data_IF_649165160509
#
_entry.id   IF_649165160509
#
_cell.length_a   1.000
_cell.length_b   1.000
_cell.length_c   1.000
_cell.angle_alpha   90.00
_cell.angle_beta   90.00
_cell.angle_gamma   90.00
#
_symmetry.space_group_name_H-M   'P 1'
#
loop_
_entity.id
_entity.type
_entity.pdbx_description
1 polymer ?
#
# COMPACT_ATOMS: atom_id res chain seq x y z
N UNK A 1 -14.46 -0.05 -31.34
CA UNK A 1 -14.57 1.52 -30.58
C UNK A 1 -15.20 1.59 -29.33
N UNK A 2 -16.40 0.35 -28.53
CA UNK A 2 -16.91 0.80 -27.36
C UNK A 2 -16.36 -0.11 -26.35
N UNK A 3 -15.76 -0.79 -26.37
CA UNK A 3 -14.38 -1.76 -25.72
C UNK A 3 -13.43 -1.35 -25.38
N UNK A 4 -12.77 -0.37 -26.08
CA UNK A 4 -11.19 0.86 -25.91
C UNK A 4 -12.66 1.85 -24.70
N UNK A 5 -13.28 2.42 -24.72
CA UNK A 5 -13.91 3.55 -24.20
C UNK A 5 -14.68 3.08 -22.66
N UNK A 6 -14.66 1.84 -22.73
CA UNK A 6 -15.07 1.23 -21.44
C UNK A 6 -13.78 1.02 -20.43
N UNK A 7 -12.83 0.50 -21.24
CA UNK A 7 -11.71 0.36 -20.24
C UNK A 7 -10.80 1.83 -20.01
N UNK A 8 -10.89 2.85 -21.00
CA UNK A 8 -10.33 4.33 -20.65
C UNK A 8 -11.41 4.47 -19.44
N UNK A 9 -12.38 4.62 -19.62
CA UNK A 9 -13.35 4.89 -18.41
C UNK A 9 -12.87 4.17 -16.53
N UNK A 10 -12.48 2.79 -17.10
CA UNK A 10 -12.56 1.98 -16.03
C UNK A 10 -11.17 2.48 -15.25
N UNK A 11 -9.63 2.78 -16.30
CA UNK A 11 -8.51 3.84 -16.04
C UNK A 11 -8.83 4.99 -15.10
N UNK A 12 -9.93 5.97 -15.45
CA UNK A 12 -10.10 7.12 -15.37
C UNK A 12 -11.18 7.25 -13.51
N UNK A 13 -12.06 5.89 -13.86
CA UNK A 13 -12.63 5.65 -12.24
C UNK A 13 -11.68 4.85 -11.18
N UNK A 14 -10.62 4.07 -11.89
CA UNK A 14 -9.42 3.80 -10.50
C UNK A 14 -8.30 4.76 -10.18
N UNK A 15 -8.01 5.85 -11.37
CA UNK A 15 -7.06 6.77 -10.44
C UNK A 15 -7.80 7.54 -9.80
N UNK A 16 -9.49 8.08 -10.09
CA UNK A 16 -10.17 8.75 -9.44
C UNK A 16 -10.06 8.30 -8.04
N UNK A 17 -10.55 7.06 -7.94
CA UNK A 17 -10.82 6.30 -6.44
C UNK A 17 -9.24 6.75 -6.12
N UNK A 18 -8.45 5.91 -6.44
CA UNK A 18 -7.27 6.20 -5.82
C UNK A 18 -6.48 7.64 -5.26
N UNK A 19 -6.77 8.60 -6.53
CA UNK A 19 -6.44 9.74 -5.80
C UNK A 19 -7.20 10.27 -4.19
N UNK A 20 -8.45 9.90 -4.92
CA UNK A 20 -9.51 10.09 -3.23
C UNK A 20 -8.68 9.37 -1.91
N UNK A 21 -8.71 8.23 -2.13
CA UNK A 21 -7.89 7.71 -0.81
C UNK A 21 -6.66 8.31 -0.68
N UNK A 22 -5.79 8.19 -1.62
CA UNK A 22 -4.30 9.04 -1.41
C UNK A 22 -4.69 10.20 -0.24
N UNK A 23 -5.51 11.23 -0.86
CA UNK A 23 -5.91 12.38 -0.41
C UNK A 23 -6.26 12.04 1.06
N UNK A 24 -7.35 11.09 1.56
CA UNK A 24 -7.70 10.69 2.99
C UNK A 24 -6.10 10.03 3.43
N UNK A 25 -5.18 9.37 3.12
CA UNK A 25 -4.40 9.00 3.44
C UNK A 25 -3.11 9.80 3.98
N UNK A 26 -3.21 11.40 3.46
CA UNK A 26 -2.26 11.95 3.31
C UNK A 26 -2.95 12.99 4.96
N UNK A 27 -3.89 13.33 4.89
CA UNK A 27 -4.47 13.89 6.07
C UNK A 27 -3.97 12.79 7.44
N UNK A 28 -3.90 11.55 7.41
CA UNK A 28 -3.59 10.62 8.86
C UNK A 28 -2.40 10.85 8.67
N UNK A 29 -1.44 10.37 7.69
CA UNK A 29 -0.19 10.71 7.58
C UNK A 29 0.78 12.24 8.49
N UNK A 30 -0.32 13.20 7.89
CA UNK A 30 0.49 14.71 8.63
C UNK A 30 -0.26 14.74 9.92
N UNK A 31 -0.78 13.98 10.40
CA UNK A 31 -1.58 14.18 11.55
C UNK A 31 -0.70 13.11 12.74
N UNK A 32 -0.03 12.21 11.92
CA UNK A 32 0.88 11.16 12.66
C UNK A 32 2.14 11.88 12.72
N UNK A 33 2.79 12.88 11.75
CA UNK A 33 3.83 13.88 11.63
C UNK A 33 3.96 15.20 12.82
N UNK A 34 2.18 15.31 12.42
CA UNK A 34 2.36 16.46 13.85
C UNK A 34 2.35 16.30 15.23
N UNK A 35 2.64 15.03 15.35
CA UNK A 35 2.38 14.39 16.69
C UNK A 35 3.60 14.40 17.25
N UNK A 36 4.79 14.68 16.26
CA UNK A 36 6.32 14.11 16.25
C UNK A 36 6.89 13.46 16.53
N UNK A 37 5.69 11.74 15.31
CA UNK A 37 6.45 10.93 15.63
C UNK A 37 6.72 10.68 13.89
N UNK A 38 6.96 9.88 13.31
CA UNK A 38 6.90 9.52 11.91
C UNK A 38 5.90 9.08 11.16
N UNK A 39 5.70 9.11 9.73
CA UNK A 39 4.56 8.72 8.73
C UNK A 39 4.29 7.60 9.21
N UNK A 40 3.28 6.59 8.49
CA UNK A 40 3.00 4.89 8.77
C UNK A 40 4.38 4.76 8.25
N UNK A 41 4.97 4.94 7.00
CA UNK A 41 6.00 3.78 5.99
C UNK A 41 6.90 3.20 7.05
N UNK A 42 8.04 4.33 7.88
CA UNK A 42 8.64 4.13 8.94
C UNK A 42 8.77 2.95 9.53
N UNK A 43 7.17 2.99 10.37
CA UNK A 43 6.78 2.26 11.08
C UNK A 43 6.38 0.37 10.41
N UNK A 44 5.81 0.25 9.19
CA UNK A 44 5.98 -0.52 8.25
C UNK A 44 7.33 -1.28 8.50
N UNK A 45 8.22 -0.38 8.39
CA UNK A 45 9.57 -0.90 8.11
C UNK A 45 10.55 -0.98 9.58
N UNK A 46 9.34 -0.49 10.54
CA UNK A 46 10.38 -0.96 11.65
C UNK A 46 10.65 -2.24 12.40
N UNK A 47 10.20 -3.24 12.04
CA UNK A 47 10.91 -4.67 12.21
C UNK A 47 11.15 -5.21 13.07
N UNK A 48 11.49 -4.63 14.42
CA UNK A 48 11.95 -5.27 15.63
C UNK A 48 10.97 -4.00 16.86
N UNK A 49 10.81 -4.89 17.62
CA UNK A 49 10.10 -4.37 19.33
C UNK A 49 10.42 -2.80 19.56
N UNK A 50 11.71 -2.77 19.80
CA UNK A 50 12.09 -1.46 20.35
C UNK A 50 12.05 -0.32 19.30
N UNK A 51 12.05 -0.37 17.77
CA UNK A 51 11.58 0.69 16.79
C UNK A 51 10.45 0.44 16.60
N UNK A 52 9.37 -0.05 16.53
CA UNK A 52 8.17 -0.11 17.07
C UNK A 52 7.95 0.95 18.11
N UNK A 53 8.12 0.30 19.43
CA UNK A 53 7.81 0.97 20.42
C UNK A 53 8.29 2.25 20.36
N UNK A 54 9.77 2.46 20.33
CA UNK A 54 10.24 4.20 19.76
C UNK A 54 9.03 5.06 19.10
N UNK A 55 8.63 4.39 17.83
CA UNK A 55 7.81 5.09 17.05
C UNK A 55 6.51 5.78 17.92
N UNK A 56 5.79 4.29 18.36
CA UNK A 56 4.37 4.29 19.18
C UNK A 56 4.30 5.07 20.28
N UNK A 57 6.02 5.50 21.02
CA UNK A 57 5.98 6.48 21.88
C UNK A 57 6.00 8.04 20.99
N UNK A 58 6.84 8.40 20.11
CA UNK A 58 7.01 9.63 19.55
C UNK A 58 5.75 9.95 19.30
N UNK A 59 4.64 8.92 18.47
CA UNK A 59 3.30 9.32 18.17
C UNK A 59 2.28 9.62 19.71
N UNK A 60 2.46 8.95 20.49
CA UNK A 60 1.94 9.46 21.45
C UNK A 60 0.10 8.96 21.75
N UNK A 61 -0.60 9.31 21.67
CA UNK A 61 -2.11 8.88 22.02
C UNK A 61 -2.70 9.47 20.56
N UNK A 62 -2.10 10.54 20.66
CA UNK A 62 -3.00 11.09 19.03
C UNK A 62 -3.08 10.49 17.69
N UNK A 63 -1.08 10.54 17.13
CA UNK A 63 -0.37 9.64 16.64
C UNK A 63 -0.96 8.16 16.51
N UNK A 64 -0.73 7.48 17.66
CA UNK A 64 -1.22 6.09 17.54
C UNK A 64 -2.71 5.53 16.88
N UNK A 65 -3.74 6.61 17.26
CA UNK A 65 -5.13 7.25 17.03
C UNK A 65 -5.13 7.38 15.43
N UNK A 66 -4.33 8.21 14.49
CA UNK A 66 -4.37 8.32 13.59
C UNK A 66 -3.51 7.00 12.60
N UNK A 67 -2.47 6.46 12.96
CA UNK A 67 -1.77 4.96 12.47
C UNK A 67 -3.29 4.32 12.70
N UNK A 68 -3.87 4.04 13.65
CA UNK A 68 -5.04 2.76 13.55
C UNK A 68 -5.70 3.12 12.33
N UNK A 69 -6.18 4.13 12.38
CA UNK A 69 -7.33 4.72 11.68
C UNK A 69 -6.67 4.69 9.86
N UNK A 70 -5.43 5.45 10.16
CA UNK A 70 -4.61 5.03 8.73
C UNK A 70 -5.06 3.20 7.95
N UNK A 71 -4.43 2.47 8.86
CA UNK A 71 -4.37 1.46 8.74
C UNK A 71 -5.94 0.49 8.34
N UNK A 72 -6.97 0.87 8.93
CA UNK A 72 -8.52 0.83 8.56
C UNK A 72 -8.44 1.08 7.35
N UNK A 73 -7.93 1.88 7.19
CA UNK A 73 -8.70 2.69 5.69
C UNK A 73 -7.52 2.50 4.76
N UNK A 74 -6.65 1.95 5.11
CA UNK A 74 -5.61 1.10 4.00
C UNK A 74 -6.11 -0.56 3.54
N UNK A 75 -7.24 -0.61 4.11
CA UNK A 75 -7.67 -1.62 3.68
C UNK A 75 -8.73 -1.83 2.20
N UNK A 76 -9.21 -0.51 2.17
CA UNK A 76 -9.96 0.09 1.18
C UNK A 76 -8.68 0.44 0.02
N UNK A 77 -7.89 1.27 0.43
CA UNK A 77 -6.55 2.14 -0.67
C UNK A 77 -5.96 0.97 -1.26
N UNK A 78 -6.02 -0.09 -0.85
CA UNK A 78 -4.74 -1.47 -1.38
C UNK A 78 -5.65 -1.67 -2.31
N UNK A 79 -7.12 -2.18 -2.44
CA UNK A 79 -8.41 -2.51 -3.02
C UNK A 79 -7.68 -1.35 -4.31
N UNK A 80 -8.02 0.06 -4.07
CA UNK A 80 -7.53 1.30 -5.13
C UNK A 80 -6.15 0.94 -6.20
N UNK A 81 -5.00 0.79 -5.21
CA UNK A 81 -3.94 1.48 -6.08
C UNK A 81 -4.32 -0.29 -6.50
N UNK A 82 -4.03 -1.42 -6.05
CA UNK A 82 -4.12 -2.73 -6.47
C UNK A 82 -4.97 -2.79 -8.32
N UNK A 83 -6.09 -2.60 -8.05
CA UNK A 83 -7.12 -2.61 -9.43
C UNK A 83 -6.32 -1.31 -10.42
N UNK A 84 -5.72 0.07 -9.56
CA UNK A 84 -5.15 0.55 -11.01
C UNK A 84 -3.57 -0.06 -11.78
N UNK A 85 -2.88 -0.86 -10.63
CA UNK A 85 -1.59 -1.10 -11.10
C UNK A 85 -2.23 -2.45 -12.33
N UNK A 86 -3.03 -2.99 -12.13
CA UNK A 86 -3.37 -3.98 -12.63
C UNK A 86 -4.11 -3.92 -13.51
N UNK A 87 -4.68 -3.14 -14.03
CA UNK A 87 -5.36 -2.23 -15.18
C UNK A 87 -3.71 -1.52 -15.98
N UNK A 88 -3.29 -1.09 -15.36
CA UNK A 88 -1.80 -0.67 -15.84
C UNK A 88 -1.30 -1.38 -16.55
N UNK A 89 -0.49 -2.65 -15.71
CA UNK A 89 -0.18 -3.87 -16.52
C UNK A 89 -0.79 -4.47 -17.10
N UNK A 90 -2.09 -4.59 -17.40
CA UNK A 90 -2.99 -5.47 -18.60
C UNK A 90 -2.72 -4.53 -19.93
N UNK A 91 -2.66 -3.30 -19.86
CA UNK A 91 -2.66 -1.82 -20.88
C UNK A 91 -0.98 -2.15 -21.14
N UNK A 92 -0.17 -2.19 -20.58
CA UNK A 92 1.31 -2.63 -21.44
C UNK A 92 1.30 -3.70 -22.02
N UNK A 93 0.94 -4.92 -20.80
CA UNK A 93 0.94 -6.37 -21.63
C UNK A 93 0.46 -6.55 -23.04
N UNK A 94 -1.01 -5.89 -23.11
CA UNK A 94 -1.20 -6.06 -24.60
C UNK A 94 -0.68 -5.33 -25.79
N UNK A 95 -0.22 -4.48 -25.59
CA UNK A 95 0.86 -3.55 -26.27
C UNK A 95 2.07 -4.17 -26.54
N UNK A 96 2.76 -5.29 -25.82
CA UNK A 96 4.09 -5.79 -26.06
C UNK A 96 3.70 -7.28 -26.28
N UNK A 97 2.46 -7.84 -26.10
CA UNK A 97 1.79 -9.02 -26.93
C UNK A 97 2.38 -10.22 -25.45
N UNK A 98 2.58 -9.20 -23.90
CA UNK A 98 3.06 -10.30 -23.03
C UNK A 98 2.30 -11.18 -22.38
N UNK A 99 2.43 -12.00 -21.89
CA UNK A 99 1.28 -12.94 -20.99
C UNK A 99 0.44 -12.33 -20.27
N UNK A 100 -0.67 -13.09 -20.54
CA UNK A 100 -1.91 -12.64 -19.60
C UNK A 100 -2.23 -12.76 -18.04
N UNK A 101 -1.23 -13.42 -17.62
CA UNK A 101 -1.08 -13.44 -16.34
C UNK A 101 -0.19 -12.44 -15.40
N UNK A 102 0.58 -11.20 -16.40
CA UNK A 102 1.06 -10.65 -15.88
C UNK A 102 0.43 -9.37 -14.57
N UNK A 103 -0.92 -8.91 -14.71
CA UNK A 103 -1.91 -8.22 -14.02
C UNK A 103 -2.32 -8.81 -12.71
N UNK A 104 -2.07 -10.45 -13.05
CA UNK A 104 -2.28 -10.72 -11.71
C UNK A 104 -1.23 -11.02 -10.12
N UNK A 105 -0.06 -10.68 -11.15
CA UNK A 105 0.91 -10.68 -9.84
C UNK A 105 0.72 -9.47 -8.91
N UNK A 106 0.53 -8.40 -9.21
CA UNK A 106 0.04 -7.30 -8.50
C UNK A 106 -1.10 -7.92 -7.00
N UNK A 107 -1.82 -8.89 -6.97
CA UNK A 107 -2.16 -9.45 -6.15
C UNK A 107 -1.55 -10.08 -5.20
N UNK A 108 -0.17 -10.43 -5.76
CA UNK A 108 0.83 -10.57 -4.27
C UNK A 108 0.88 -9.32 -3.32
N UNK A 109 0.82 -8.02 -4.24
CA UNK A 109 1.22 -7.19 -3.57
C UNK A 109 0.15 -6.05 -2.36
N UNK A 110 -1.33 -6.93 -2.93
CA UNK A 110 -2.41 -6.30 -2.00
C UNK A 110 -2.43 -7.73 -0.88
N UNK A 111 -2.69 -8.82 -1.31
CA UNK A 111 -2.24 -9.53 -0.32
C UNK A 111 -1.42 -9.64 1.02
N UNK A 112 -0.15 -8.97 0.64
CA UNK A 112 1.27 -8.50 1.52
C UNK A 112 0.98 -7.12 1.76
N UNK A 113 0.22 -6.27 1.50
CA UNK A 113 -0.77 -4.98 2.07
C UNK A 113 -1.74 -5.70 3.25
N UNK A 114 -2.36 -6.71 2.77
CA UNK A 114 -3.49 -6.66 4.27
C UNK A 114 -2.73 -7.88 5.04
N UNK A 115 -1.28 -8.53 5.19
CA UNK A 115 -1.32 -9.28 5.92
C UNK A 115 -0.23 -8.31 6.92
N UNK A 116 0.46 -7.21 6.18
CA UNK A 116 0.78 -6.14 7.10
C UNK A 116 0.15 -5.29 8.04
N UNK A 117 -1.24 -4.52 7.21
CA UNK A 117 -2.18 -3.78 7.96
C UNK A 117 -2.39 -4.76 9.19
N UNK A 118 -3.09 -6.03 8.87
CA UNK A 118 -3.39 -6.85 10.16
C UNK A 118 -2.11 -6.79 11.32
N UNK A 119 -0.80 -7.22 10.55
CA UNK A 119 0.35 -7.32 11.83
C UNK A 119 0.61 -6.07 12.15
N UNK A 120 0.49 -5.10 11.61
CA UNK A 120 0.59 -3.57 12.59
C UNK A 120 -0.21 -3.63 13.35
N UNK A 121 -1.59 -3.24 13.12
CA UNK A 121 -2.91 -3.06 13.87
C UNK A 121 -2.49 -4.01 15.47
N UNK A 122 -1.90 -5.28 15.16
CA UNK A 122 -1.45 -6.18 16.10
C UNK A 122 -0.43 -5.60 17.21
N UNK A 123 0.86 -4.93 16.80
CA UNK A 123 1.83 -4.16 17.27
C UNK A 123 1.08 -2.91 17.97
N UNK A 124 0.29 -2.25 16.95
CA UNK A 124 -0.63 -0.67 18.43
C UNK A 124 -1.33 -1.64 19.03
N UNK A 125 -1.50 -2.56 19.07
CA UNK A 125 -2.16 -3.01 20.30
C UNK A 125 -1.41 -3.92 21.51
N UNK A 126 0.19 -3.41 20.94
CA UNK A 126 1.24 -4.31 22.09
C UNK A 126 1.08 -6.26 22.02
N UNK A 127 0.67 -6.48 20.74
CA UNK A 127 0.61 -8.00 21.42
C UNK A 127 1.48 -8.61 19.96
N UNK A 128 2.54 -9.39 20.93
CA UNK A 128 3.97 -10.10 20.13
C UNK A 128 5.19 -9.10 19.38
N UNK A 129 4.74 -7.75 19.72
CA UNK A 129 5.41 -6.53 19.24
C UNK A 129 6.44 -7.14 18.20
N UNK A 130 7.38 -7.68 18.64
CA UNK A 130 8.93 -7.90 17.77
C UNK A 130 8.55 -9.14 16.96
N UNK A 131 7.16 -10.50 16.64
CA UNK A 131 7.00 -11.26 15.56
C UNK A 131 6.61 -10.37 14.94
N UNK A 132 5.21 -9.77 15.23
CA UNK A 132 4.33 -8.44 14.08
C UNK A 132 4.95 -7.62 13.65
N UNK A 133 5.92 -6.80 14.15
CA UNK A 133 6.74 -5.78 13.41
C UNK A 133 7.92 -6.47 12.42
N UNK A 134 8.00 -7.96 12.67
CA UNK A 134 9.03 -8.16 11.64
C UNK A 134 8.17 -9.12 10.93
N UNK A 135 6.95 -9.56 10.81
CA UNK A 135 6.29 -10.12 9.62
C UNK A 135 5.40 -9.00 9.10
N UNK A 136 5.27 -7.41 9.80
CA UNK A 136 4.81 -6.85 8.75
C UNK A 136 6.21 -5.87 7.97
N UNK A 137 6.90 -6.01 8.19
CA UNK A 137 8.30 -5.37 7.44
C UNK A 137 8.54 -6.48 6.12
N UNK A 138 8.58 -7.63 6.53
CA UNK A 138 8.67 -8.39 5.40
C UNK A 138 7.79 -8.44 4.28
N UNK A 139 6.39 -8.41 4.44
CA UNK A 139 5.12 -7.64 3.89
C UNK A 139 4.97 -6.80 3.31
N UNK A 140 5.81 -5.69 3.76
CA UNK A 140 5.96 -4.59 3.68
C UNK A 140 6.90 -4.70 1.84
N UNK A 141 7.89 -4.89 2.60
CA UNK A 141 9.22 -5.47 1.38
C UNK A 141 8.67 -6.16 0.36
N UNK A 142 8.18 -7.31 0.45
CA UNK A 142 7.54 -8.12 -1.12
C UNK A 142 6.46 -7.22 -1.65
N UNK A 143 5.77 -6.33 -0.86
CA UNK A 143 5.22 -5.46 -1.38
C UNK A 143 5.76 -4.57 -2.53
N UNK A 144 6.33 -4.05 -1.98
CA UNK A 144 7.00 -2.94 -2.20
C UNK A 144 7.84 -3.29 -3.64
N UNK A 145 8.82 -4.47 -3.29
CA UNK A 145 9.57 -5.14 -4.61
C UNK A 145 8.40 -5.00 -5.44
N UNK A 146 7.25 -5.71 -5.67
CA UNK A 146 6.31 -6.11 -6.81
C UNK A 146 5.42 -5.20 -7.64
N UNK A 147 4.77 -4.35 -6.56
CA UNK A 147 5.03 -3.05 -6.66
C UNK A 147 5.90 -1.91 -7.64
N UNK A 148 6.73 -2.20 -7.37
CA UNK A 148 7.95 -1.46 -7.75
C UNK A 148 8.49 -2.28 -9.77
N UNK A 149 8.29 -3.07 -9.36
CA UNK A 149 8.80 -3.94 -10.68
C UNK A 149 7.44 -4.19 -11.54
N UNK A 150 6.19 -3.83 -11.07
CA UNK A 150 4.96 -3.80 -11.52
C UNK A 150 4.78 -2.47 -12.58
N UNK A 151 5.21 -1.13 -11.72
CA UNK A 151 5.32 0.32 -12.45
C UNK A 151 6.91 0.17 -13.39
N UNK A 152 7.83 -0.29 -12.72
CA UNK A 152 9.08 -0.78 -13.65
C UNK A 152 8.54 -1.40 -14.91
N UNK A 153 7.45 -2.32 -14.84
CA UNK A 153 7.37 -2.44 -16.34
C UNK A 153 6.57 -1.81 -17.42
N UNK A 154 5.26 -1.11 -16.48
CA UNK A 154 4.78 -0.07 -17.08
C UNK A 154 5.40 1.04 -17.64
N UNK A 155 6.53 1.60 -17.08
CA UNK A 155 7.35 2.69 -17.20
C UNK A 155 8.44 2.39 -18.52
N UNK A 156 8.76 1.39 -18.37
CA UNK A 156 9.85 0.64 -19.32
C UNK A 156 9.70 1.73 -21.01
N UNK A 157 10.08 1.80 -21.87
CA UNK A 157 9.62 2.08 -23.25
C UNK A 157 9.05 1.00 -23.81
N UNK A 158 8.75 1.08 -25.04
CA UNK A 158 8.33 0.15 -26.45
C UNK A 158 8.87 0.50 -27.08
N UNK A 159 10.33 -0.79 -27.56
CA UNK A 159 11.07 -0.65 -28.19
C UNK A 159 10.55 -0.99 -29.51
#
# INVERSE_FOLDING_TARGET
MVIQRIRDNRLATATACFVGYTAGMLVLERRMRRSGGPGIIPFELAGSESRAEEIMTQWGSDGQRAARLSLWLDFGYMTTYGILTALLVDRTRRRRGHPALLPALVSVAVAGDAVEGVSLLKVLERRRVGVHARRARIAALIKFAVLAGALGYVAYPIS
#
